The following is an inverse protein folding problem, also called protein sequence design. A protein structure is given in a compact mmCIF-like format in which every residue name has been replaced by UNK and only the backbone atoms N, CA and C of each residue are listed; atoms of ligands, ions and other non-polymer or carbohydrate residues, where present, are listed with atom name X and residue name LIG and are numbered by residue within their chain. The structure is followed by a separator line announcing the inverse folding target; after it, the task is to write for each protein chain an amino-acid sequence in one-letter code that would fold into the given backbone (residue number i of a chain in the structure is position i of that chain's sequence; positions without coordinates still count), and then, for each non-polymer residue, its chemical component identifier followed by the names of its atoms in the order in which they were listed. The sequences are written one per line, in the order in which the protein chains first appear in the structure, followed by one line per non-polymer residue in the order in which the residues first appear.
data_IF_368758479489
#
_entry.id   IF_368758479489
#
_cell.length_a   1.000
_cell.length_b   1.000
_cell.length_c   1.000
_cell.angle_alpha   90.00
_cell.angle_beta   90.00
_cell.angle_gamma   90.00
#
_symmetry.space_group_name_H-M   'P 1'
#
loop_
_entity.id
_entity.type
_entity.pdbx_description
1 polymer ?
#
# COMPACT_ATOMS: atom_id res chain seq x y z
N UNK A 1 5.48 -20.75 42.21
CA UNK A 1 5.46 -20.50 40.74
C UNK A 1 7.11 -19.86 40.57
N UNK A 2 7.43 -20.36 39.76
CA UNK A 2 9.74 -19.92 39.65
C UNK A 2 9.36 -18.83 39.60
N UNK A 3 10.26 -17.97 39.60
CA UNK A 3 10.46 -16.17 39.34
C UNK A 3 11.96 -16.13 38.48
N UNK A 4 11.90 -15.95 37.86
CA UNK A 4 13.66 -14.75 37.18
C UNK A 4 13.32 -13.32 37.27
N UNK A 5 14.34 -12.91 37.07
CA UNK A 5 14.92 -11.37 36.84
C UNK A 5 14.83 -10.83 35.82
N UNK A 6 13.71 -9.81 35.34
CA UNK A 6 13.92 -9.54 33.99
C UNK A 6 14.21 -8.22 33.61
N UNK A 7 14.82 -7.47 34.65
CA UNK A 7 15.44 -5.81 34.41
C UNK A 7 15.46 -5.46 33.66
N UNK A 8 16.91 -6.29 32.44
CA UNK A 8 17.80 -6.04 31.49
C UNK A 8 16.59 -6.11 30.43
N UNK A 9 15.50 -7.38 30.31
CA UNK A 9 15.22 -7.64 29.11
C UNK A 9 13.99 -6.21 29.30
N UNK A 10 13.42 -5.80 29.93
CA UNK A 10 12.71 -4.99 30.21
C UNK A 10 12.93 -3.50 29.40
N UNK A 11 14.42 -3.44 29.70
CA UNK A 11 14.59 -1.83 29.23
C UNK A 11 15.01 -1.88 27.86
N UNK A 12 15.34 -3.49 27.79
CA UNK A 12 15.24 -3.30 25.47
C UNK A 12 14.21 -3.54 25.22
N UNK A 13 13.32 -4.02 26.13
CA UNK A 13 12.01 -3.78 25.23
C UNK A 13 10.95 -2.65 25.48
N UNK A 14 11.55 -1.45 26.02
CA UNK A 14 10.96 -0.13 26.64
C UNK A 14 11.90 0.28 25.18
N UNK A 15 13.14 0.35 25.39
CA UNK A 15 13.74 0.94 24.09
C UNK A 15 13.82 1.10 22.79
N UNK A 16 13.51 -0.32 22.27
CA UNK A 16 13.20 -1.07 21.20
C UNK A 16 11.90 -0.50 20.95
N UNK A 17 10.82 -0.68 21.75
CA UNK A 17 9.50 -0.30 21.26
C UNK A 17 9.35 1.24 20.93
N UNK A 18 10.46 2.24 21.90
CA UNK A 18 10.02 3.22 22.05
C UNK A 18 10.67 3.78 20.57
N UNK A 19 12.07 3.36 20.47
CA UNK A 19 12.47 3.88 19.24
C UNK A 19 11.95 3.76 17.81
N UNK A 20 11.17 1.95 17.94
CA UNK A 20 10.20 1.55 16.85
C UNK A 20 9.10 3.11 16.36
N UNK A 21 8.74 3.38 17.56
CA UNK A 21 7.39 4.37 17.58
C UNK A 21 7.95 5.54 16.87
N UNK A 22 9.21 6.07 17.26
CA UNK A 22 10.26 7.38 16.15
C UNK A 22 10.07 6.76 15.10
N UNK A 23 10.06 6.11 14.76
CA UNK A 23 10.22 5.77 12.78
C UNK A 23 9.17 6.45 12.21
N UNK A 24 8.52 6.84 12.28
CA UNK A 24 7.71 8.19 12.06
C UNK A 24 8.39 9.59 11.49
N UNK A 25 9.30 9.55 12.15
CA UNK A 25 10.23 10.81 11.26
C UNK A 25 10.84 10.74 9.93
N UNK A 26 10.62 11.46 9.16
CA UNK A 26 11.52 11.43 7.42
C UNK A 26 12.78 11.75 7.96
N UNK A 27 13.04 11.07 7.02
CA UNK A 27 15.18 10.86 6.71
C UNK A 27 15.03 9.93 7.50
N UNK A 28 15.26 10.00 9.26
CA UNK A 28 15.92 9.26 9.87
C UNK A 28 15.30 7.63 10.04
N UNK A 29 13.97 7.18 10.24
CA UNK A 29 13.05 7.28 10.39
C UNK A 29 13.09 5.96 10.18
N UNK A 30 13.54 4.92 8.93
CA UNK A 30 13.99 3.56 8.44
C UNK A 30 14.99 3.31 9.59
N UNK A 31 15.96 4.25 9.51
CA UNK A 31 17.11 3.34 10.77
C UNK A 31 16.75 3.15 11.48
N UNK A 32 15.92 4.44 12.49
CA UNK A 32 14.82 3.98 13.96
C UNK A 32 14.18 2.95 13.63
N UNK A 33 13.39 2.61 12.57
CA UNK A 33 12.80 1.53 12.59
C UNK A 33 13.70 -0.12 12.66
N UNK A 34 14.68 0.03 12.09
CA UNK A 34 15.64 -1.53 11.98
C UNK A 34 16.32 -1.42 13.28
N UNK A 35 16.91 -0.19 13.69
CA UNK A 35 17.46 -0.11 15.15
C UNK A 35 17.13 -0.64 16.31
N UNK A 36 15.38 -0.09 16.72
CA UNK A 36 14.13 -0.14 17.01
C UNK A 36 13.68 -1.32 17.30
N UNK A 37 13.80 -2.43 15.99
CA UNK A 37 13.05 -3.57 15.29
C UNK A 37 14.21 -5.14 15.96
N UNK A 38 15.51 -4.51 15.88
CA UNK A 38 16.19 -5.35 16.30
C UNK A 38 16.47 -5.58 17.77
N UNK A 39 16.53 -4.27 18.44
CA UNK A 39 16.45 -4.45 20.22
C UNK A 39 15.07 -4.93 20.41
N UNK A 40 14.40 -4.82 19.62
CA UNK A 40 12.76 -5.38 19.96
C UNK A 40 12.75 -6.67 20.17
N UNK A 41 13.56 -7.49 18.68
CA UNK A 41 13.57 -9.10 18.55
C UNK A 41 14.81 -9.53 19.44
N UNK A 42 15.72 -9.03 19.94
CA UNK A 42 17.10 -9.54 20.77
C UNK A 42 16.03 -9.56 22.62
N UNK A 43 14.97 -8.63 22.95
CA UNK A 43 14.77 -8.73 23.96
C UNK A 43 13.68 -10.19 24.08
N UNK A 44 13.01 -9.70 23.19
CA UNK A 44 11.84 -11.07 22.73
C UNK A 44 12.92 -12.01 23.41
N UNK A 45 14.23 -12.01 22.53
CA UNK A 45 14.37 -13.92 22.12
C UNK A 45 15.27 -13.83 23.67
N UNK A 46 15.69 -12.77 24.43
CA UNK A 46 16.04 -13.70 25.68
C UNK A 46 14.44 -13.86 26.65
N UNK A 47 13.40 -12.94 26.30
CA UNK A 47 12.57 -13.32 27.54
C UNK A 47 12.18 -14.67 26.93
N UNK A 48 12.52 -14.97 25.54
CA UNK A 48 11.91 -16.38 25.18
C UNK A 48 12.68 -17.52 26.08
N UNK A 49 14.10 -17.32 26.38
CA UNK A 49 14.98 -18.58 27.35
C UNK A 49 14.33 -17.91 28.48
N UNK A 50 14.16 -17.09 29.44
CA UNK A 50 14.09 -17.01 30.91
C UNK A 50 12.85 -16.91 31.17
N UNK A 51 11.80 -16.80 30.57
CA UNK A 51 10.10 -16.22 30.45
C UNK A 51 9.31 -17.60 30.27
N UNK A 52 9.06 -16.77 28.68
CA UNK A 52 8.25 -17.78 27.54
C UNK A 52 8.27 -17.21 26.37
N UNK A 53 8.82 -18.30 25.53
CA UNK A 53 9.15 -18.17 24.19
C UNK A 53 8.01 -17.83 23.24
N UNK A 54 6.58 -18.25 23.63
CA UNK A 54 5.98 -17.81 22.71
C UNK A 54 6.06 -16.40 21.90
N UNK A 55 5.89 -15.43 22.97
CA UNK A 55 6.16 -13.49 22.34
C UNK A 55 7.13 -13.68 20.75
N UNK A 56 8.35 -14.14 21.05
CA UNK A 56 9.17 -14.35 19.92
C UNK A 56 8.78 -14.91 18.58
N UNK A 57 8.83 -16.37 19.16
CA UNK A 57 7.87 -17.02 17.98
C UNK A 57 6.64 -16.38 16.98
N UNK A 58 6.20 -16.08 17.78
CA UNK A 58 5.11 -14.79 17.20
C UNK A 58 5.31 -13.34 16.63
N UNK A 59 6.23 -12.74 16.88
CA UNK A 59 7.12 -11.77 16.58
C UNK A 59 8.33 -11.92 15.48
N UNK A 60 8.36 -13.29 15.08
CA UNK A 60 9.58 -13.77 13.86
C UNK A 60 8.11 -13.89 12.78
N UNK A 61 6.86 -14.40 12.89
CA UNK A 61 6.36 -14.67 12.41
C UNK A 61 5.58 -13.50 11.79
N UNK A 62 5.33 -12.28 13.11
CA UNK A 62 4.95 -10.93 12.33
C UNK A 62 5.95 -10.45 11.05
N UNK A 63 7.10 -10.68 11.61
CA UNK A 63 8.13 -9.92 10.91
C UNK A 63 8.29 -10.46 9.45
N UNK A 64 7.86 -11.77 8.77
CA UNK A 64 7.68 -12.45 7.99
C UNK A 64 6.62 -12.25 7.46
N UNK A 65 5.41 -11.72 7.88
CA UNK A 65 4.45 -11.36 7.12
C UNK A 65 4.81 -10.13 6.72
N UNK A 66 5.35 -8.69 7.41
CA UNK A 66 5.25 -7.67 7.18
C UNK A 66 6.22 -7.54 5.92
N UNK A 67 7.42 -8.02 5.97
CA UNK A 67 8.62 -8.34 5.01
C UNK A 67 7.88 -8.56 3.51
N UNK A 68 6.81 -10.07 3.29
CA UNK A 68 6.08 -10.38 2.54
C UNK A 68 5.03 -9.50 2.23
N UNK A 69 3.92 -8.56 3.12
CA UNK A 69 2.93 -7.78 2.78
C UNK A 69 3.86 -6.39 2.19
N UNK A 70 4.82 -6.10 2.72
CA UNK A 70 5.61 -4.79 1.93
C UNK A 70 6.08 -5.34 0.37
N UNK A 71 6.44 -6.48 0.31
CA UNK A 71 6.87 -7.14 -1.19
C UNK A 71 5.78 -6.88 -2.01
N UNK A 72 4.51 -7.35 -1.90
CA UNK A 72 3.51 -7.42 -2.12
C UNK A 72 2.85 -6.11 -2.57
N UNK A 73 2.87 -5.25 -1.79
CA UNK A 73 2.50 -3.66 -2.03
C UNK A 73 3.35 -3.13 -2.89
N UNK A 74 4.52 -3.21 -2.59
CA UNK A 74 5.35 -2.37 -3.25
C UNK A 74 5.29 -3.06 -5.14
N UNK A 75 5.09 -4.00 -5.20
CA UNK A 75 5.38 -5.13 -6.70
C UNK A 75 3.29 -4.31 -6.87
N UNK A 76 3.08 -4.48 -5.80
CA UNK A 76 1.21 -3.69 -6.35
C UNK A 76 1.51 -2.20 -6.94
N UNK A 77 2.06 -1.52 -5.86
CA UNK A 77 2.57 -0.21 -6.30
C UNK A 77 3.07 0.41 -7.58
N UNK A 78 3.93 -0.86 -7.77
CA UNK A 78 4.57 -0.26 -9.27
C UNK A 78 3.63 -0.81 -10.34
N UNK A 79 2.75 -1.55 -10.62
CA UNK A 79 1.87 -1.84 -11.35
C UNK A 79 0.90 -1.10 -11.43
N UNK A 80 0.18 -0.53 -10.56
CA UNK A 80 -0.59 0.85 -10.54
C UNK A 80 0.02 1.68 -11.07
N UNK A 81 1.16 2.37 -10.53
CA UNK A 81 1.77 3.33 -10.89
C UNK A 81 2.32 3.46 -12.66
N UNK A 82 2.54 2.13 -13.08
CA UNK A 82 3.05 1.89 -14.19
C UNK A 82 1.72 1.94 -15.20
N UNK A 83 0.84 1.81 -14.78
CA UNK A 83 -0.93 1.92 -15.61
C UNK A 83 -1.35 3.32 -15.62
N UNK A 84 -0.74 4.03 -14.42
CA UNK A 84 -1.64 4.88 -14.09
C UNK A 84 -1.00 5.99 -14.71
N UNK A 85 0.46 6.13 -15.27
CA UNK A 85 1.63 6.62 -15.83
C UNK A 85 0.93 7.09 -17.14
N UNK A 86 -0.28 6.48 -17.49
CA UNK A 86 -0.82 5.95 -18.76
C UNK A 86 -2.44 6.71 -18.37
N UNK A 87 -3.09 7.05 -17.54
CA UNK A 87 -3.89 7.81 -17.06
C UNK A 87 -3.73 9.12 -16.46
N UNK A 88 -2.70 9.73 -15.96
CA UNK A 88 -2.05 11.02 -16.32
C UNK A 88 -2.31 11.98 -17.21
N UNK A 89 -1.78 11.05 -18.45
CA UNK A 89 -1.70 11.82 -19.71
C UNK A 89 -3.62 12.06 -20.22
N UNK A 90 -4.18 11.62 -19.45
CA UNK A 90 -5.87 11.81 -19.62
C UNK A 90 -6.28 13.23 -19.42
N UNK A 91 -5.93 13.77 -18.20
CA UNK A 91 -6.10 15.03 -17.33
C UNK A 91 -7.57 14.39 -16.19
N UNK A 92 -7.72 13.21 -16.58
CA UNK A 92 -9.07 12.55 -15.69
C UNK A 92 -8.75 12.36 -14.48
N UNK A 93 -7.52 12.37 -13.99
CA UNK A 93 -7.47 12.40 -12.68
C UNK A 93 -6.51 13.69 -12.05
N UNK A 94 -7.08 14.73 -11.27
CA UNK A 94 -6.32 15.24 -10.98
C UNK A 94 -5.29 15.06 -10.09
N UNK A 95 -4.06 16.32 -10.25
CA UNK A 95 -2.81 15.83 -9.59
C UNK A 95 -3.26 15.38 -8.15
N UNK A 96 -3.83 15.24 -7.29
CA UNK A 96 -4.37 15.27 -6.09
C UNK A 96 -3.88 13.86 -5.67
N UNK A 97 -4.50 12.97 -6.83
CA UNK A 97 -4.95 11.41 -6.33
C UNK A 97 -3.59 10.78 -6.33
N UNK A 98 -2.16 11.33 -6.86
CA UNK A 98 -0.84 10.69 -7.35
C UNK A 98 0.22 11.02 -6.70
N UNK A 99 -0.43 12.55 -5.86
CA UNK A 99 0.60 13.26 -4.94
C UNK A 99 1.08 12.30 -4.12
N UNK A 100 2.45 12.41 -3.50
CA UNK A 100 3.15 11.73 -3.03
C UNK A 100 2.29 10.84 -1.66
N UNK A 101 0.90 12.07 -1.04
CA UNK A 101 0.26 11.21 -0.66
C UNK A 101 -0.69 10.26 -0.66
N UNK A 102 -1.23 10.21 -1.54
CA UNK A 102 -2.52 9.33 -2.33
C UNK A 102 -1.50 7.85 -3.21
N UNK A 103 -0.30 8.21 -3.14
CA UNK A 103 0.71 6.68 -3.45
C UNK A 103 0.83 6.07 -2.15
N UNK A 104 1.12 6.85 -1.05
CA UNK A 104 1.48 6.51 0.26
C UNK A 104 -0.45 5.59 0.81
N UNK A 105 -1.63 6.42 0.57
CA UNK A 105 -2.57 6.13 0.47
C UNK A 105 -2.88 4.42 0.32
N UNK A 106 -2.64 4.73 -1.30
CA UNK A 106 -2.49 3.28 -1.99
C UNK A 106 -1.74 2.28 -1.41
N UNK A 107 -0.65 2.31 -1.11
CA UNK A 107 0.39 1.55 -0.31
C UNK A 107 0.32 1.49 0.92
N UNK A 108 -0.65 1.73 1.62
CA UNK A 108 -1.84 1.82 2.77
C UNK A 108 -2.51 0.76 2.39
N UNK A 109 -3.48 0.95 1.63
CA UNK A 109 -4.74 -0.06 1.29
C UNK A 109 -4.07 -1.25 0.91
N UNK A 110 -2.71 -1.50 0.15
CA UNK A 110 -1.99 -2.92 -0.51
C UNK A 110 -1.74 -3.76 0.45
N UNK A 111 -1.37 -3.02 1.28
CA UNK A 111 -0.64 -3.34 2.68
C UNK A 111 -1.88 -3.83 3.66
N UNK A 112 -3.03 -3.18 3.97
CA UNK A 112 -4.25 -3.63 4.84
C UNK A 112 -4.18 -4.81 5.21
N UNK A 113 -4.40 -5.65 4.51
CA UNK A 113 -4.74 -7.18 4.75
C UNK A 113 -3.99 -7.68 5.80
N UNK A 114 -2.77 -7.36 5.42
CA UNK A 114 -1.50 -7.81 5.92
C UNK A 114 -1.16 -7.37 7.56
N UNK A 115 -1.50 -5.69 7.30
CA UNK A 115 -1.82 -5.25 8.50
C UNK A 115 -2.76 -5.81 9.59
N UNK A 116 -3.55 -6.24 9.05
CA UNK A 116 -4.61 -6.29 9.48
C UNK A 116 -4.20 -8.20 10.67
N UNK A 117 -3.79 -9.00 9.70
CA UNK A 117 -3.47 -10.31 10.14
C UNK A 117 -1.79 -9.70 11.63
N UNK A 118 -1.46 -8.88 10.84
CA UNK A 118 0.31 -8.61 11.96
C UNK A 118 -0.18 -7.77 13.22
N UNK A 119 -1.83 -7.59 13.06
CA UNK A 119 -2.27 -6.53 14.35
C UNK A 119 -2.83 -7.97 14.97
N UNK A 120 -3.79 -9.25 14.93
CA UNK A 120 -4.26 -10.11 15.17
C UNK A 120 -2.78 -10.72 15.94
N UNK A 121 -1.90 -11.37 15.28
CA UNK A 121 -0.22 -11.77 15.60
C UNK A 121 -0.40 -11.32 17.11
N UNK A 122 0.28 -9.65 17.06
CA UNK A 122 0.45 -8.75 17.69
C UNK A 122 -0.01 -8.58 19.39
N UNK A 123 -1.21 -9.20 18.73
CA UNK A 123 -2.40 -8.74 19.82
C UNK A 123 -2.62 -10.33 21.14
N UNK A 124 -1.92 -11.28 20.60
CA UNK A 124 -1.43 -12.49 20.94
C UNK A 124 -0.20 -12.37 21.62
N UNK A 125 0.92 -11.73 20.96
CA UNK A 125 2.54 -11.21 21.74
C UNK A 125 1.55 -10.70 23.24
N UNK A 126 0.99 -9.25 23.04
CA UNK A 126 0.57 -8.61 23.95
C UNK A 126 -0.22 -9.49 24.97
N UNK A 127 -1.31 -10.16 24.47
CA UNK A 127 -2.28 -11.67 25.80
C UNK A 127 -0.51 -12.51 26.47
N UNK A 128 0.73 -12.87 25.73
CA UNK A 128 1.74 -13.22 26.38
C UNK A 128 1.95 -12.83 27.26
N UNK A 129 2.43 -11.83 27.31
CA UNK A 129 2.83 -10.53 28.18
C UNK A 129 2.18 -10.49 29.44
N UNK A 130 1.04 -9.97 29.11
CA UNK A 130 -0.53 -10.09 29.86
C UNK A 130 -0.26 -11.54 30.82
N UNK A 131 0.24 -12.94 30.20
CA UNK A 131 -0.36 -13.82 31.43
C UNK A 131 0.83 -14.07 32.36
N UNK A 132 2.43 -13.38 31.91
CA UNK A 132 3.19 -13.78 32.63
C UNK A 132 3.24 -12.17 33.69
N UNK A 133 2.75 -11.21 33.52
CA UNK A 133 2.65 -10.21 34.13
C UNK A 133 1.71 -9.73 35.15
N UNK A 134 0.76 -10.14 34.36
CA UNK A 134 -0.47 -9.78 34.53
C UNK A 134 -1.43 -8.04 34.67
N UNK A 135 -0.19 -7.50 33.94
CA UNK A 135 -0.34 -5.83 33.33
C UNK A 135 -1.14 -5.47 32.76
N UNK A 136 -2.39 -5.39 32.49
CA UNK A 136 -3.84 -5.36 31.86
C UNK A 136 -3.54 -3.92 31.00
N UNK A 137 -3.01 -3.37 30.75
CA UNK A 137 -2.57 -2.56 29.37
C UNK A 137 -1.96 -3.07 28.91
N UNK A 138 -1.10 -4.87 28.74
CA UNK A 138 -0.88 -4.93 27.17
C UNK A 138 -2.35 -5.85 26.72
N UNK A 139 -3.08 -5.95 27.31
CA UNK A 139 -4.36 -6.36 26.58
C UNK A 139 -5.06 -5.20 26.26
N UNK A 140 -5.15 -4.08 26.64
CA UNK A 140 -5.29 -3.27 25.88
C UNK A 140 -5.09 -2.43 25.42
N UNK A 141 -3.56 -2.55 24.59
CA UNK A 141 -2.61 -2.08 23.85
C UNK A 141 -2.92 -3.01 22.53
N UNK A 142 -3.29 -4.53 23.44
CA UNK A 142 -3.32 -5.18 22.06
C UNK A 142 -4.92 -5.20 21.48
N UNK A 143 -5.75 -4.89 22.13
CA UNK A 143 -6.97 -4.29 21.40
C UNK A 143 -7.16 -3.54 21.00
N UNK A 144 -6.13 -2.29 20.75
CA UNK A 144 -6.13 -0.66 20.60
C UNK A 144 -5.92 -1.43 18.95
N UNK A 145 -4.63 -1.83 19.22
CA UNK A 145 -3.32 -2.08 17.47
C UNK A 145 -4.64 -2.79 16.62
N UNK A 146 -5.66 -3.65 17.44
CA UNK A 146 -6.53 -4.71 16.45
C UNK A 146 -7.51 -3.54 15.56
N UNK A 147 -8.17 -2.45 16.57
CA UNK A 147 -9.21 -1.80 16.12
C UNK A 147 -8.14 -0.54 15.21
N UNK A 148 -7.13 -0.30 15.59
CA UNK A 148 -6.20 0.88 14.63
C UNK A 148 -5.66 0.16 13.25
N UNK A 149 -5.19 -1.09 12.74
CA UNK A 149 -5.57 -1.78 12.48
C UNK A 149 -6.98 -2.02 11.27
N UNK A 150 -7.84 -2.27 11.68
CA UNK A 150 -9.11 -2.28 11.13
C UNK A 150 -9.82 -1.01 10.74
N UNK A 151 -9.17 -0.03 11.26
CA UNK A 151 -9.85 1.12 10.71
C UNK A 151 -8.67 2.50 9.98
N UNK A 152 -7.50 1.50 9.85
CA UNK A 152 -6.56 1.89 9.14
C UNK A 152 -7.07 2.47 7.81
N UNK A 153 -7.91 2.14 6.77
CA UNK A 153 -8.22 2.88 5.19
C UNK A 153 -8.99 4.43 5.71
N UNK A 154 -9.75 4.64 6.64
CA UNK A 154 -10.12 5.89 7.25
C UNK A 154 -8.77 6.80 7.88
N UNK A 155 -7.92 6.73 8.06
CA UNK A 155 -6.66 6.89 8.41
C UNK A 155 -6.44 7.19 10.16
N UNK A 156 -7.72 7.54 10.92
CA UNK A 156 -8.37 7.40 12.20
C UNK A 156 -7.67 6.46 13.08
N UNK A 157 -7.59 4.95 11.97
CA UNK A 157 -6.80 3.99 12.52
C UNK A 157 -5.00 4.09 12.89
N UNK A 158 -4.96 4.92 11.88
CA UNK A 158 -3.37 5.24 12.42
C UNK A 158 -3.21 5.41 13.74
N UNK A 159 -4.07 6.87 14.66
CA UNK A 159 -4.02 7.84 15.16
C UNK A 159 -3.99 6.38 16.32
N UNK A 160 -5.31 5.76 16.07
CA UNK A 160 -5.12 4.66 17.24
C UNK A 160 -4.43 3.26 17.58
N UNK A 161 -4.12 3.44 16.11
CA UNK A 161 -2.45 2.49 16.56
C UNK A 161 -1.67 3.34 17.03
N UNK A 162 -1.32 4.66 17.17
CA UNK A 162 -0.16 5.25 17.69
C UNK A 162 -0.41 5.63 18.98
N UNK A 163 -1.49 5.32 19.45
CA UNK A 163 -1.67 5.33 20.97
C UNK A 163 -1.62 4.26 21.60
N UNK A 164 -2.07 3.20 20.74
CA UNK A 164 -1.90 1.54 21.31
C UNK A 164 -0.51 1.52 21.48
N UNK A 165 0.40 1.89 20.72
CA UNK A 165 2.15 1.90 20.53
C UNK A 165 2.85 2.52 22.16
N UNK A 166 1.81 3.71 22.47
CA UNK A 166 2.54 4.47 23.44
C UNK A 166 2.03 3.72 24.55
N UNK A 167 0.83 3.53 24.92
CA UNK A 167 0.31 2.28 25.64
C UNK A 167 1.19 0.94 26.06
N UNK A 168 1.84 0.46 25.10
CA UNK A 168 2.66 -0.54 25.09
C UNK A 168 3.85 -0.43 25.58
N UNK A 169 4.28 0.55 25.49
CA UNK A 169 5.61 1.07 26.41
C UNK A 169 5.59 1.53 27.44
N UNK A 170 4.27 1.67 27.89
CA UNK A 170 4.11 1.92 29.44
C UNK A 170 3.47 0.56 29.65
N UNK A 171 3.18 0.13 29.72
CA UNK A 171 2.80 -1.48 29.81
C UNK A 171 4.38 -2.19 29.82
N UNK A 172 5.16 -2.23 28.59
CA UNK A 172 6.71 -2.70 29.04
C UNK A 172 7.35 -2.23 30.50
N UNK A 173 7.30 -0.52 30.92
CA UNK A 173 8.03 0.00 31.95
C UNK A 173 7.37 -0.17 33.30
N UNK A 174 6.18 -0.73 33.22
CA UNK A 174 5.83 -1.48 34.67
C UNK A 174 6.25 -2.76 34.48
N UNK A 175 6.78 -3.68 33.59
CA UNK A 175 6.76 -4.89 33.83
C UNK A 175 7.76 -4.75 35.61
N UNK A 176 7.24 -6.05 36.43
CA UNK A 176 8.04 -5.90 38.13
C UNK A 176 9.84 -6.66 37.68
N UNK A 177 10.61 -6.42 38.13
CA UNK A 177 11.78 -7.05 38.33
C UNK A 177 11.67 -8.16 38.24
N UNK A 178 10.57 -8.87 38.68
CA UNK A 178 10.61 -10.52 38.94
C UNK A 178 9.38 -11.06 38.38
N UNK A 179 9.11 -12.17 37.25
CA UNK A 179 8.22 -12.44 36.32
C UNK A 179 7.96 -13.62 36.61
N UNK A 180 6.63 -14.24 36.46
CA UNK A 180 6.43 -15.68 37.00
C UNK A 180 6.91 -16.49 35.25
N UNK A 181 7.25 -18.16 35.00
CA UNK A 181 8.36 -18.55 34.18
C UNK A 181 6.69 -19.21 33.56
N UNK A 182 6.82 -18.97 32.52
CA UNK A 182 5.64 -19.87 31.66
C UNK A 182 6.18 -20.34 30.61
N UNK A 183 7.06 -21.58 31.02
CA UNK A 183 7.77 -22.26 29.58
C UNK A 183 6.66 -23.50 29.15
N UNK A 184 6.49 -23.57 27.88
CA UNK A 184 5.18 -24.59 26.92
C UNK A 184 4.03 -24.71 26.74
N UNK A 185 3.96 -23.04 26.99
CA UNK A 185 2.76 -22.57 26.81
C UNK A 185 2.16 -23.06 25.29
N UNK A 186 1.29 -23.85 24.29
CA UNK A 186 0.71 -23.49 23.07
C UNK A 186 -0.09 -22.09 22.89
N UNK A 187 0.43 -22.07 21.29
CA UNK A 187 -0.08 -21.02 20.71
C UNK A 187 -1.59 -21.06 19.98
N UNK A 188 -2.18 -20.85 20.91
CA UNK A 188 -3.61 -20.45 20.56
C UNK A 188 -3.94 -19.78 19.32
N UNK A 189 -3.55 -19.53 18.29
CA UNK A 189 -3.97 -18.79 17.13
C UNK A 189 -5.10 -19.54 16.46
N UNK A 190 -6.43 -18.65 16.68
CA UNK A 190 -7.39 -18.70 16.28
C UNK A 190 -7.85 -18.62 14.63
N UNK A 191 -6.99 -19.48 13.84
CA UNK A 191 -6.92 -19.55 12.83
C UNK A 191 -8.00 -19.03 11.84
N UNK A 192 -9.20 -19.08 12.43
CA UNK A 192 -10.35 -19.06 11.33
C UNK A 192 -10.57 -17.63 11.24
N UNK A 193 -10.12 -17.00 13.17
CA UNK A 193 -10.19 -15.83 12.96
C UNK A 193 -9.36 -14.83 12.16
N UNK A 194 -8.06 -15.03 12.04
CA UNK A 194 -6.87 -14.75 10.99
C UNK A 194 -7.23 -15.03 9.59
N UNK A 195 -7.82 -15.76 9.17
CA UNK A 195 -8.50 -16.17 7.57
C UNK A 195 -9.54 -15.46 7.38
N UNK A 196 -10.56 -15.41 8.57
CA UNK A 196 -11.69 -14.62 8.51
C UNK A 196 -11.50 -13.00 8.20
N UNK A 197 -10.87 -12.05 8.79
CA UNK A 197 -10.49 -10.79 8.87
C UNK A 197 -9.55 -10.32 8.08
N UNK A 198 -8.58 -11.30 7.80
CA UNK A 198 -7.96 -10.54 6.47
C UNK A 198 -8.44 -11.01 4.81
N UNK A 199 -9.31 -11.57 4.69
CA UNK A 199 -10.01 -12.00 4.00
C UNK A 199 -10.79 -10.71 3.65
N UNK A 200 -11.74 -10.64 4.61
CA UNK A 200 -12.64 -9.39 4.60
C UNK A 200 -11.74 -8.05 4.22
N UNK A 201 -10.67 -8.02 5.10
CA UNK A 201 -9.60 -7.12 4.89
C UNK A 201 -9.29 -6.36 3.38
N UNK A 202 -8.86 -8.10 2.66
CA UNK A 202 -8.74 -8.07 1.55
C UNK A 202 -9.82 -7.76 0.37
N UNK A 203 -11.13 -7.87 0.46
CA UNK A 203 -12.27 -7.30 -0.07
C UNK A 203 -12.65 -6.55 -0.15
N UNK A 204 -11.85 -5.53 1.15
CA UNK A 204 -12.35 -3.86 1.49
C UNK A 204 -11.14 -3.43 0.46
N UNK A 205 -10.21 -3.62 0.75
CA UNK A 205 -8.89 -3.08 -0.15
C UNK A 205 -9.18 -3.81 -1.48
N UNK A 206 -9.81 -4.45 -2.20
CA UNK A 206 -10.60 -4.63 -3.84
C UNK A 206 -11.60 -3.55 -3.86
N UNK A 207 -12.16 -3.30 -3.02
CA UNK A 207 -13.59 -2.48 -3.49
C UNK A 207 -12.73 -0.90 -3.06
N UNK A 208 -11.86 -0.86 -2.40
CA UNK A 208 -11.48 0.79 -1.86
C UNK A 208 -10.43 1.19 -3.47
N UNK A 209 -9.26 0.45 -3.76
CA UNK A 209 -9.26 0.37 -5.33
C UNK A 209 -9.88 0.60 -6.19
N UNK A 210 -10.88 -0.03 -6.82
CA UNK A 210 -11.97 -0.23 -7.56
C UNK A 210 -12.15 1.31 -7.71
N UNK A 211 -13.06 1.63 -6.52
CA UNK A 211 -13.12 3.74 -6.65
C UNK A 211 -12.36 4.04 -6.82
N UNK A 212 -11.00 3.94 -6.22
CA UNK A 212 -9.68 4.96 -6.45
C UNK A 212 -9.10 5.00 -7.95
N UNK A 213 -8.92 3.86 -8.32
CA UNK A 213 -8.43 3.57 -9.50
C UNK A 213 -9.54 4.16 -10.53
N UNK A 214 -9.26 4.95 -11.49
CA UNK A 214 -10.20 5.17 -12.29
C UNK A 214 -10.16 4.21 -13.42
N UNK A 215 -10.94 3.63 -14.25
CA UNK A 215 -11.65 3.22 -15.38
C UNK A 215 -11.28 3.66 -16.45
N UNK A 216 -10.86 3.04 -17.53
CA UNK A 216 -11.28 3.23 -18.59
C UNK A 216 -12.00 2.71 -19.40
N UNK A 217 -12.89 2.74 -20.61
CA UNK A 217 -13.72 2.41 -21.22
C UNK A 217 -13.39 1.52 -22.56
N UNK A 218 -12.33 2.28 -22.98
CA UNK A 218 -12.18 2.28 -24.06
C UNK A 218 -10.25 1.93 -23.98
N UNK A 219 -9.61 1.09 -24.26
CA UNK A 219 -8.00 0.83 -24.54
C UNK A 219 -7.78 0.22 -25.89
N UNK A 220 -7.00 0.77 -26.48
CA UNK A 220 -6.24 0.22 -27.87
C UNK A 220 -4.78 0.21 -27.82
N UNK A 221 -4.24 -0.44 -28.37
CA UNK A 221 -2.70 -0.51 -28.32
C UNK A 221 -2.66 -0.85 -29.34
N UNK A 222 -1.38 -0.39 -30.53
CA UNK A 222 -0.89 -0.66 -31.50
C UNK A 222 0.51 -0.13 -31.81
N UNK A 223 1.58 -0.91 -31.77
CA UNK A 223 3.05 -0.62 -31.63
C UNK A 223 3.30 0.16 -30.50
N UNK A 224 3.88 1.48 -30.53
CA UNK A 224 3.82 2.79 -29.09
C UNK A 224 3.17 3.75 -29.75
N UNK A 225 1.60 3.69 -30.43
CA UNK A 225 0.34 4.32 -30.40
C UNK A 225 -0.43 3.39 -29.07
N UNK A 226 -1.05 4.48 -28.26
CA UNK A 226 -2.05 4.14 -27.78
C UNK A 226 -3.71 4.86 -28.14
N UNK A 227 -4.48 4.46 -27.79
CA UNK A 227 -5.79 5.36 -27.41
C UNK A 227 -6.59 4.81 -26.19
N UNK A 228 -6.64 5.73 -25.41
CA UNK A 228 -7.48 5.46 -24.18
C UNK A 228 -8.40 6.58 -24.28
N UNK A 229 -9.94 6.04 -23.10
CA UNK A 229 -10.63 7.22 -23.30
C UNK A 229 -11.84 6.52 -22.42
N UNK A 230 -12.82 7.63 -22.36
CA UNK A 230 -13.90 7.43 -21.58
C UNK A 230 -15.08 7.85 -22.17
N UNK A 231 -16.39 7.06 -21.87
CA UNK A 231 -17.65 7.00 -22.53
C UNK A 231 -18.35 8.39 -21.76
N UNK A 232 -18.67 9.65 -22.32
CA UNK A 232 -19.55 10.67 -21.33
C UNK A 232 -20.67 10.88 -22.18
N UNK A 233 -21.80 10.19 -21.83
CA UNK A 233 -23.05 10.35 -23.08
C UNK A 233 -22.66 9.33 -24.38
N UNK A 234 -22.66 10.45 -25.74
CA UNK A 234 -22.83 10.03 -26.76
C UNK A 234 -21.09 10.38 -27.44
N UNK A 235 -20.26 10.37 -26.16
CA UNK A 235 -18.79 10.83 -26.73
C UNK A 235 -18.03 10.00 -26.23
N UNK A 236 -16.78 9.72 -26.66
CA UNK A 236 -15.59 9.05 -25.97
C UNK A 236 -14.60 10.18 -25.64
N UNK A 237 -14.42 11.12 -24.64
CA UNK A 237 -13.22 11.53 -24.08
C UNK A 237 -11.96 10.72 -24.08
N UNK A 238 -10.95 11.14 -24.55
CA UNK A 238 -10.36 10.66 -24.80
C UNK A 238 -8.56 10.85 -25.03
N UNK A 239 -7.32 10.22 -25.32
CA UNK A 239 -6.27 10.61 -26.02
C UNK A 239 -5.11 9.65 -26.23
N UNK A 240 -4.73 10.05 -27.58
CA UNK A 240 -3.66 9.22 -27.98
C UNK A 240 -2.59 9.82 -27.59
N UNK A 241 -1.88 8.48 -27.37
CA UNK A 241 -0.45 8.59 -26.63
C UNK A 241 0.55 7.80 -27.65
N UNK A 242 1.95 8.55 -27.72
CA UNK A 242 3.06 8.23 -28.21
C UNK A 242 3.79 8.04 -27.25
N UNK A 243 4.40 6.33 -26.73
CA UNK A 243 5.62 6.04 -26.13
C UNK A 243 6.71 6.46 -26.42
N UNK A 244 7.21 6.84 -27.64
CA UNK A 244 8.37 7.00 -28.27
C UNK A 244 9.19 8.41 -28.19
N UNK A 245 10.53 8.34 -27.57
CA UNK A 245 10.87 9.76 -28.15
C UNK A 245 11.25 10.81 -29.43
N UNK A 246 10.21 11.96 -29.07
CA UNK A 246 10.01 13.04 -30.32
C UNK A 246 11.78 13.91 -30.45
N UNK A 247 12.27 13.22 -31.30
CA UNK A 247 13.96 13.92 -31.46
C UNK A 247 13.83 15.21 -31.74
N UNK A 248 12.56 15.99 -32.46
CA UNK A 248 12.42 17.50 -33.03
C UNK A 248 11.16 17.76 -31.99
N UNK A 249 11.44 18.56 -31.83
CA UNK A 249 10.60 20.05 -30.47
C UNK A 249 9.36 20.57 -31.77
N UNK A 250 8.75 19.78 -32.64
CA UNK A 250 7.81 20.02 -33.28
C UNK A 250 6.28 19.31 -33.06
N UNK A 251 7.28 17.94 -32.06
CA UNK A 251 5.70 16.61 -31.74
C UNK A 251 6.02 15.64 -32.97
N UNK A 252 6.00 14.41 -32.75
CA UNK A 252 5.93 13.41 -33.45
C UNK A 252 4.31 13.54 -34.16
N UNK A 253 3.13 13.00 -33.57
CA UNK A 253 1.73 12.81 -34.10
C UNK A 253 1.25 14.54 -34.75
N UNK A 254 1.56 14.20 -35.75
CA UNK A 254 1.02 15.35 -37.31
C UNK A 254 -0.38 15.56 -36.85
N UNK A 255 -1.31 14.78 -37.40
CA UNK A 255 -2.55 13.78 -37.83
C UNK A 255 -3.17 13.31 -37.01
N UNK A 256 -4.49 13.74 -36.51
CA UNK A 256 -5.18 12.14 -35.78
C UNK A 256 -6.23 12.56 -36.82
N UNK A 257 -6.62 11.64 -37.63
CA UNK A 257 -8.47 11.23 -37.86
C UNK A 257 -9.39 9.94 -37.21
N UNK A 258 -10.35 10.47 -37.39
CA UNK A 258 -11.44 9.40 -36.68
C UNK A 258 -12.34 9.08 -37.74
N UNK A 259 -12.73 8.21 -38.14
CA UNK A 259 -12.80 7.44 -39.11
C UNK A 259 -12.91 8.23 -40.51
N UNK A 260 -11.88 8.69 -41.02
CA UNK A 260 -11.51 9.58 -42.51
C UNK A 260 -11.49 11.16 -41.75
N UNK A 261 -12.02 11.51 -40.61
CA UNK A 261 -12.93 12.95 -40.23
C UNK A 261 -11.53 13.46 -39.26
N UNK A 262 -10.83 14.58 -40.28
CA UNK A 262 -9.34 15.40 -39.49
C UNK A 262 -10.27 15.63 -37.80
N UNK A 263 -9.72 15.27 -36.85
CA UNK A 263 -9.98 15.56 -35.87
C UNK A 263 -8.96 16.77 -35.00
N UNK A 264 -7.59 16.42 -35.29
CA UNK A 264 -6.40 17.04 -34.83
C UNK A 264 -4.96 17.29 -35.79
N UNK A 265 -4.81 18.45 -35.66
CA UNK A 265 -3.31 18.63 -36.96
C UNK A 265 -2.47 19.67 -35.87
N UNK A 266 -1.57 18.84 -35.70
CA UNK A 266 0.08 19.61 -35.65
C UNK A 266 -0.29 20.88 -34.58
N UNK A 267 -1.19 21.32 -34.10
CA UNK A 267 -1.06 22.43 -32.90
C UNK A 267 -1.56 22.74 -31.38
N UNK A 268 -1.66 21.64 -30.76
CA UNK A 268 -2.00 21.57 -29.58
C UNK A 268 -1.81 20.06 -29.00
N UNK A 269 -0.67 19.80 -28.08
CA UNK A 269 -0.29 18.50 -27.67
C UNK A 269 0.37 18.81 -26.49
N UNK A 270 0.63 17.91 -25.84
CA UNK A 270 1.20 17.84 -24.04
C UNK A 270 2.08 16.74 -24.32
N UNK A 271 3.50 17.02 -23.75
CA UNK A 271 4.81 16.14 -23.41
C UNK A 271 4.28 15.78 -21.92
N UNK A 272 3.96 14.19 -21.56
CA UNK A 272 3.53 14.11 -20.06
C UNK A 272 4.56 12.75 -19.90
N UNK A 273 5.76 13.27 -18.94
CA UNK A 273 6.82 11.96 -19.34
C UNK A 273 7.29 11.44 -20.20
N UNK A 274 7.54 12.45 -21.10
CA UNK A 274 8.66 12.17 -22.89
C UNK A 274 7.41 12.03 -23.59
N UNK A 275 5.91 11.50 -23.35
CA UNK A 275 5.23 11.41 -24.04
C UNK A 275 4.65 12.21 -24.65
N UNK A 276 4.11 11.88 -25.90
CA UNK A 276 3.43 12.99 -26.53
C UNK A 276 2.08 12.67 -26.55
N UNK A 277 1.00 13.62 -26.12
CA UNK A 277 -0.47 13.37 -25.43
C UNK A 277 -1.48 14.51 -26.36
N UNK A 278 -2.31 13.76 -27.11
CA UNK A 278 -3.06 14.91 -28.16
C UNK A 278 -4.35 14.04 -27.51
N UNK A 279 -5.48 15.13 -26.56
CA UNK A 279 -6.31 14.81 -26.02
C UNK A 279 -7.59 14.92 -27.26
N UNK A 280 -8.54 14.31 -27.32
CA UNK A 280 -9.91 14.28 -28.09
C UNK A 280 -10.83 13.99 -27.65
N UNK A 281 -12.04 14.36 -28.33
CA UNK A 281 -13.06 13.75 -27.88
C UNK A 281 -13.88 13.19 -29.42
N UNK A 282 -14.12 11.98 -29.42
CA UNK A 282 -14.54 11.13 -30.68
C UNK A 282 -15.91 10.57 -30.30
N UNK A 283 -16.86 10.41 -31.16
CA UNK A 283 -18.37 9.82 -30.98
C UNK A 283 -18.08 8.29 -30.41
N UNK A 284 -19.40 8.20 -30.02
CA UNK A 284 -19.00 6.67 -29.03
C UNK A 284 -19.12 5.73 -30.33
N UNK A 285 -19.70 5.76 -31.38
CA UNK A 285 -20.20 4.95 -32.35
C UNK A 285 -18.51 4.67 -33.40
N UNK A 286 -17.55 5.57 -33.06
CA UNK A 286 -16.09 5.52 -33.68
C UNK A 286 -15.50 4.40 -33.94
N UNK A 287 -14.94 3.84 -35.10
CA UNK A 287 -14.48 2.53 -35.27
C UNK A 287 -12.73 2.42 -35.61
N UNK A 288 -12.50 3.43 -36.25
CA UNK A 288 -10.81 3.57 -36.26
C UNK A 288 -10.25 4.95 -35.79
N UNK A 289 -9.21 5.38 -35.30
CA UNK A 289 -8.47 6.21 -35.11
C UNK A 289 -7.06 5.81 -35.92
N UNK A 290 -7.19 7.01 -37.09
CA UNK A 290 -5.79 6.68 -37.89
C UNK A 290 -4.58 7.89 -37.09
N UNK A 291 -3.34 7.46 -37.25
CA UNK A 291 -2.49 8.43 -36.38
C UNK A 291 -1.42 8.79 -37.02
N UNK A 292 -1.34 9.81 -37.87
CA UNK A 292 -0.54 10.22 -38.73
C UNK A 292 1.13 10.68 -37.98
N UNK A 293 2.19 10.29 -38.66
CA UNK A 293 3.31 11.34 -37.76
C UNK A 293 3.75 11.84 -38.81
N UNK A 294 4.95 13.15 -38.33
CA UNK A 294 5.54 13.77 -39.11
C UNK A 294 6.65 13.12 -40.35
N UNK A 295 6.76 11.80 -39.99
CA UNK A 295 7.81 10.70 -41.07
C UNK A 295 6.89 10.47 -42.22
N UNK A 296 5.42 10.72 -41.99
CA UNK A 296 4.36 10.00 -43.10
C UNK A 296 4.44 8.88 -42.71
N UNK A 297 4.47 8.11 -42.10
CA UNK A 297 3.58 6.71 -40.51
C UNK A 297 2.47 6.50 -40.69
N UNK A 298 1.57 6.25 -40.99
CA UNK A 298 0.13 5.91 -40.50
C UNK A 298 0.10 5.01 -39.83
N UNK A 299 -0.48 4.79 -38.25
CA UNK A 299 -1.26 3.84 -37.19
C UNK A 299 -2.63 3.99 -37.84
N UNK A 300 -3.13 2.71 -37.42
CA UNK A 300 -4.47 2.58 -37.73
C UNK A 300 -5.18 1.89 -35.96
N UNK A 301 -5.66 2.76 -35.11
CA UNK A 301 -6.54 1.85 -34.15
C UNK A 301 -7.50 1.52 -34.12
N UNK A 302 -7.90 0.03 -34.33
CA UNK A 302 -9.33 -0.24 -34.78
C UNK A 302 -9.92 -0.23 -33.12
N UNK A 303 -11.00 0.79 -33.08
CA UNK A 303 -11.96 0.63 -31.34
C UNK A 303 -13.24 -0.26 -31.66
N UNK A 304 -12.74 -1.51 -30.48
CA UNK A 304 -13.84 -2.18 -30.74
C UNK A 304 -15.21 -1.77 -30.04
N UNK A 305 -16.13 -3.28 -29.95
CA UNK A 305 -17.63 -2.22 -29.66
C UNK A 305 -17.41 -2.06 -27.89
N UNK A 306 -17.79 -0.77 -27.94
CA UNK A 306 -17.78 0.04 -26.45
C UNK A 306 -19.06 -0.51 -25.82
N UNK A 307 -18.64 -1.68 -25.03
CA UNK A 307 -19.72 -2.65 -24.10
C UNK A 307 -19.83 -1.26 -23.02
#
# INVERSE_FOLDING_TARGET
MEKTKVEGIRTLLVIGTLTMLLSFLPVVGLALAVVGGLLYLYALYRWGEEVDGRPFKLAIINLILGIVGAGVAIVGLIKISSATSELYVLDILQPTIFSVLGLLYIYLLLMYPFLVAMALIHREVLKCFYEATKIGEFTFAGKLTLYGALLAPALIGLIIGFIARIIEVIAYNKIPTEVEILKGGEIELDKRKVVALSSVALIITLLVLNFTIPSYDVKVVQGDVKFIGKVEGEYIKGAVIYDFPCVRGDGCIKEVKVDGKLVYSGGSYEFVNGKQVVRLTIPRNSKEVEVMFWTGEVVVLHIGEVT
#
